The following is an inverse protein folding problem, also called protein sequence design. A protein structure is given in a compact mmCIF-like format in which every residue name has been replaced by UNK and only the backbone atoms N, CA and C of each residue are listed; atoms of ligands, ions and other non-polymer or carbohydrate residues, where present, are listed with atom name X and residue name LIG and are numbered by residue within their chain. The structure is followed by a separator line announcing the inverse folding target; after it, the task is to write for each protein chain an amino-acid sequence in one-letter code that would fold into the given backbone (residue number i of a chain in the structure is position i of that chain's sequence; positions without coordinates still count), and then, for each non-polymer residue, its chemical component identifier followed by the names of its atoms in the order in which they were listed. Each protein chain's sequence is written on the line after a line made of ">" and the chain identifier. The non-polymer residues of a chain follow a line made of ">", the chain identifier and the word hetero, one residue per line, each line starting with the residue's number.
data_IF_723081270651
#
_entry.id   IF_723081270651
#
_cell.length_a   1.000
_cell.length_b   1.000
_cell.length_c   1.000
_cell.angle_alpha   90.00
_cell.angle_beta   90.00
_cell.angle_gamma   90.00
#
_symmetry.space_group_name_H-M   'P 1'
#
loop_
_entity.id
_entity.type
_entity.pdbx_description
1 polymer ?
#
# COMPACT_ATOMS: atom_id res chain seq x y z
N UNK A 1 -17.28 -13.07 9.19
CA UNK A 1 -16.68 -11.89 9.49
C UNK A 1 -18.27 -11.19 10.39
N UNK A 2 -17.66 -10.39 11.21
CA UNK A 2 -18.83 -9.84 11.71
C UNK A 2 -19.01 -8.53 11.94
N UNK A 3 -20.16 -8.22 11.75
CA UNK A 3 -20.89 -6.45 11.46
C UNK A 3 -20.41 -5.19 11.48
N UNK A 4 -19.38 -5.24 12.57
CA UNK A 4 -18.23 -4.47 12.38
C UNK A 4 -17.03 -4.34 11.87
N UNK A 5 -16.73 -5.65 11.15
CA UNK A 5 -15.86 -5.68 9.86
C UNK A 5 -16.46 -4.72 8.86
N UNK A 6 -17.62 -5.14 8.47
CA UNK A 6 -18.60 -4.06 7.25
C UNK A 6 -18.57 -2.80 7.42
N UNK A 7 -18.45 -2.40 8.52
CA UNK A 7 -18.68 -0.59 8.70
C UNK A 7 -17.36 -0.56 8.44
N UNK A 8 -16.21 -1.19 9.12
CA UNK A 8 -14.66 -1.04 8.33
C UNK A 8 -14.62 -0.75 6.75
N UNK A 9 -15.09 -1.75 5.98
CA UNK A 9 -14.81 -1.85 4.73
C UNK A 9 -15.53 -0.69 4.34
N UNK A 10 -16.72 -0.42 4.74
CA UNK A 10 -17.28 0.66 4.37
C UNK A 10 -16.75 2.36 4.34
N UNK A 11 -15.63 2.30 5.00
CA UNK A 11 -14.88 3.48 5.21
C UNK A 11 -13.69 3.53 3.97
N UNK A 12 -13.20 2.58 2.85
CA UNK A 12 -12.23 2.20 1.96
C UNK A 12 -13.06 2.64 0.88
N UNK A 13 -14.34 2.57 0.36
CA UNK A 13 -15.51 2.12 -0.56
C UNK A 13 -15.37 3.66 -1.37
N UNK A 14 -15.43 5.00 -0.34
CA UNK A 14 -14.94 5.95 -1.51
C UNK A 14 -14.29 6.18 -2.00
N UNK A 15 -13.06 5.74 -1.88
CA UNK A 15 -11.46 5.56 -2.07
C UNK A 15 -11.46 4.87 -3.50
N UNK A 16 -11.59 3.25 -3.14
CA UNK A 16 -11.21 2.58 -4.19
C UNK A 16 -12.66 2.35 -5.49
N UNK A 17 -14.05 2.92 -5.43
CA UNK A 17 -14.95 2.95 -6.15
C UNK A 17 -14.66 3.33 -7.70
N UNK A 18 -14.44 2.67 -8.30
CA UNK A 18 -14.67 2.59 -9.73
C UNK A 18 -12.90 3.02 -10.34
N UNK A 19 -11.84 2.07 -8.89
CA UNK A 19 -10.63 2.27 -9.01
C UNK A 19 -10.64 0.71 -9.73
N UNK A 20 -9.09 0.63 -10.51
CA UNK A 20 -9.09 -0.66 -11.09
C UNK A 20 -7.65 -1.29 -10.06
N UNK A 21 -7.55 -2.52 -10.04
CA UNK A 21 -7.01 -3.43 -9.26
C UNK A 21 -6.50 -4.32 -10.02
N UNK A 22 -5.07 -5.01 -10.06
CA UNK A 22 -4.44 -5.76 -10.68
C UNK A 22 -4.36 -6.72 -9.74
N UNK A 23 -4.88 -8.02 -9.88
CA UNK A 23 -4.52 -9.04 -9.24
C UNK A 23 -3.27 -10.46 -9.90
N UNK A 24 -2.53 -10.60 -8.98
CA UNK A 24 -1.48 -11.69 -9.62
C UNK A 24 -1.64 -12.69 -8.60
N UNK A 25 -1.57 -14.15 -9.61
CA UNK A 25 -1.96 -14.99 -8.53
C UNK A 25 -0.72 -16.13 -9.05
N UNK A 26 0.00 -16.22 -8.17
CA UNK A 26 1.23 -17.51 -8.19
C UNK A 26 0.60 -18.88 -8.49
N UNK A 27 0.68 -19.78 -9.70
CA UNK A 27 0.50 -20.79 -9.94
C UNK A 27 -0.02 -21.79 -8.79
N UNK A 28 1.14 -21.70 -7.62
CA UNK A 28 0.74 -22.74 -6.81
C UNK A 28 -0.89 -22.14 -5.61
N UNK A 29 -1.35 -20.83 -6.05
CA UNK A 29 -2.33 -19.95 -5.27
C UNK A 29 -3.45 -20.84 -5.86
N UNK A 30 -3.65 -20.70 -7.20
CA UNK A 30 -4.67 -21.80 -7.74
C UNK A 30 -4.83 -23.42 -7.63
N UNK A 31 -3.93 -23.76 -7.23
CA UNK A 31 -3.67 -25.15 -6.31
C UNK A 31 -4.47 -25.21 -5.13
N UNK A 32 -4.13 -23.94 -4.38
CA UNK A 32 -4.23 -24.36 -2.80
C UNK A 32 -6.29 -24.64 -2.69
N UNK A 33 -6.01 -25.04 -1.15
CA UNK A 33 -7.40 -24.96 -0.47
C UNK A 33 -8.09 -23.84 -0.31
N UNK A 34 -6.99 -22.59 0.31
CA UNK A 34 -7.67 -21.67 -0.02
C UNK A 34 -8.14 -20.55 -1.36
N UNK A 35 -7.86 -20.60 -2.10
CA UNK A 35 -8.01 -20.51 -4.07
C UNK A 35 -9.63 -19.95 -3.68
N UNK A 36 -10.49 -20.47 -3.81
CA UNK A 36 -12.09 -20.26 -3.57
C UNK A 36 -12.40 -19.81 -2.86
N UNK A 37 -11.90 -19.03 -1.27
CA UNK A 37 -11.81 -18.29 -0.67
C UNK A 37 -11.37 -16.53 -1.64
N UNK A 38 -10.22 -16.41 -1.81
CA UNK A 38 -9.69 -15.95 -2.55
C UNK A 38 -10.59 -15.11 -3.66
N UNK A 39 -11.05 -16.17 -4.72
CA UNK A 39 -12.22 -15.83 -5.60
C UNK A 39 -13.66 -14.99 -4.80
N UNK A 40 -13.71 -15.84 -4.07
CA UNK A 40 -14.80 -14.65 -2.97
C UNK A 40 -14.72 -13.37 -2.52
N UNK A 41 -12.93 -13.15 -2.28
CA UNK A 41 -12.47 -11.88 -1.33
C UNK A 41 -12.66 -11.12 -2.76
N UNK A 42 -11.91 -11.45 -4.22
CA UNK A 42 -12.45 -10.92 -5.53
C UNK A 42 -13.99 -10.42 -5.25
N UNK A 43 -15.08 -10.89 -5.49
CA UNK A 43 -16.34 -11.06 -5.37
C UNK A 43 -16.48 -10.01 -4.36
N UNK A 44 -16.59 -9.70 -3.19
CA UNK A 44 -16.51 -8.48 -2.19
C UNK A 44 -16.27 -7.49 -3.04
N UNK A 45 -14.50 -7.32 -3.70
CA UNK A 45 -13.98 -6.51 -4.41
C UNK A 45 -15.38 -5.89 -5.71
N UNK A 46 -15.57 -6.86 -6.33
CA UNK A 46 -16.62 -6.17 -7.69
C UNK A 46 -17.87 -6.06 -6.87
N UNK A 47 -18.33 -6.12 -5.97
CA UNK A 47 -19.27 -5.69 -5.58
C UNK A 47 -19.56 -4.49 -4.69
N UNK A 48 -18.00 -4.08 -4.30
CA UNK A 48 -18.01 -2.52 -3.73
C UNK A 48 -17.70 -1.79 -5.22
N UNK A 49 -18.25 -2.34 -6.33
CA UNK A 49 -17.43 -1.72 -7.60
C UNK A 49 -15.66 -1.10 -7.94
N UNK A 50 -15.26 -2.34 -7.53
CA UNK A 50 -13.83 -2.11 -7.59
C UNK A 50 -13.15 -3.07 -8.89
N UNK A 51 -13.22 -2.62 -10.09
CA UNK A 51 -12.07 -3.03 -10.91
C UNK A 51 -11.35 -4.01 -11.23
N UNK A 52 -11.48 -5.44 -11.20
CA UNK A 52 -10.41 -6.22 -11.05
C UNK A 52 -10.10 -6.66 -12.33
N UNK A 53 -8.84 -6.74 -12.32
CA UNK A 53 -7.96 -7.86 -13.79
C UNK A 53 -7.08 -9.15 -12.81
N UNK A 54 -7.27 -10.16 -13.27
CA UNK A 54 -6.75 -11.59 -13.00
C UNK A 54 -5.59 -11.24 -13.92
N UNK A 55 -4.31 -11.71 -13.12
CA UNK A 55 -3.25 -12.75 -13.87
C UNK A 55 -2.65 -13.44 -13.28
N UNK A 56 -2.57 -14.67 -14.18
CA UNK A 56 -1.51 -16.15 -13.26
C UNK A 56 -0.75 -16.60 -13.74
N UNK A 57 0.09 -16.85 -12.71
CA UNK A 57 1.18 -18.04 -13.35
C UNK A 57 0.93 -18.89 -13.36
N UNK A 58 2.28 -20.32 -13.71
CA UNK A 58 1.71 -21.60 -14.28
C UNK A 58 3.25 -22.11 -13.12
N UNK A 59 4.14 -21.90 -12.63
CA UNK A 59 5.35 -22.45 -12.68
C UNK A 59 4.89 -24.04 -11.72
N UNK A 60 4.20 -23.65 -10.98
CA UNK A 60 3.63 -25.12 -10.44
C UNK A 60 2.94 -26.02 -11.44
N UNK A 61 2.05 -25.68 -12.36
CA UNK A 61 1.59 -26.81 -13.18
C UNK A 61 2.86 -27.07 -14.27
N UNK A 62 3.04 -26.08 -14.95
CA UNK A 62 4.70 -26.54 -15.59
C UNK A 62 5.34 -27.43 -14.99
N UNK A 63 5.87 -27.69 -13.60
CA UNK A 63 6.45 -28.30 -12.89
C UNK A 63 5.72 -29.72 -12.72
N UNK A 64 4.34 -30.04 -12.04
CA UNK A 64 3.98 -30.94 -12.21
C UNK A 64 3.54 -31.93 -13.40
N UNK A 65 3.10 -31.06 -14.41
CA UNK A 65 3.19 -31.53 -15.74
C UNK A 65 4.52 -32.42 -16.31
N UNK A 66 5.81 -31.53 -16.06
CA UNK A 66 7.35 -32.05 -16.36
C UNK A 66 7.21 -33.01 -15.33
N UNK A 67 6.92 -33.00 -14.21
CA UNK A 67 7.29 -34.58 -13.49
C UNK A 67 6.57 -35.86 -14.00
N UNK A 68 5.82 -35.76 -14.58
CA UNK A 68 5.19 -36.99 -15.12
C UNK A 68 5.73 -37.33 -16.52
N UNK A 69 6.38 -36.62 -17.02
CA UNK A 69 7.28 -36.70 -18.38
C UNK A 69 8.39 -37.57 -18.03
N UNK A 70 8.91 -38.68 -18.51
CA UNK A 70 9.89 -39.61 -18.74
C UNK A 70 10.87 -39.04 -19.49
N UNK A 71 12.25 -38.07 -18.66
CA UNK A 71 13.27 -37.59 -19.37
C UNK A 71 12.97 -36.52 -20.04
N UNK A 72 12.09 -35.77 -19.47
CA UNK A 72 12.01 -34.02 -20.20
C UNK A 72 12.42 -32.88 -18.62
N UNK A 73 13.13 -32.60 -18.79
CA UNK A 73 13.38 -31.31 -17.81
C UNK A 73 12.93 -29.75 -18.41
N UNK A 74 11.79 -29.30 -17.96
CA UNK A 74 11.76 -27.69 -18.48
C UNK A 74 12.88 -26.77 -18.62
N UNK A 75 13.14 -26.46 -19.84
CA UNK A 75 14.30 -25.19 -19.74
C UNK A 75 13.72 -23.81 -18.91
N UNK A 76 12.43 -23.88 -18.42
CA UNK A 76 12.39 -22.63 -17.74
C UNK A 76 11.41 -22.86 -17.21
N UNK A 77 10.90 -22.49 -15.55
CA UNK A 77 9.50 -22.70 -14.93
C UNK A 77 9.18 -21.06 -14.75
N UNK A 78 9.64 -20.30 -15.04
CA UNK A 78 8.75 -19.13 -14.76
C UNK A 78 8.57 -18.27 -15.82
N UNK A 79 9.11 -18.29 -16.77
CA UNK A 79 9.05 -17.35 -17.97
C UNK A 79 10.30 -16.22 -17.90
N UNK A 80 11.32 -16.48 -17.28
CA UNK A 80 12.69 -15.43 -17.25
C UNK A 80 13.67 -15.87 -17.79
N UNK A 81 13.81 -17.43 -18.30
CA UNK A 81 14.93 -17.79 -18.68
C UNK A 81 14.63 -17.84 -20.16
N UNK A 82 14.97 -19.42 -20.35
CA UNK A 82 14.99 -19.93 -21.76
C UNK A 82 13.71 -20.91 -22.31
N UNK A 83 12.72 -20.22 -23.01
CA UNK A 83 11.83 -21.31 -23.33
C UNK A 83 11.85 -21.96 -24.73
N UNK A 84 12.40 -23.20 -24.48
CA UNK A 84 12.16 -24.27 -25.88
C UNK A 84 10.72 -24.39 -26.44
N UNK A 85 10.43 -25.23 -27.17
CA UNK A 85 9.61 -25.41 -28.39
C UNK A 85 8.64 -26.66 -27.28
N UNK A 86 9.03 -27.38 -26.49
CA UNK A 86 8.64 -28.18 -25.64
C UNK A 86 8.42 -27.90 -24.36
N UNK A 87 9.26 -26.68 -23.68
CA UNK A 87 8.64 -26.43 -22.97
C UNK A 87 7.45 -25.46 -23.10
N UNK A 88 7.91 -24.17 -24.18
CA UNK A 88 6.44 -23.88 -24.46
C UNK A 88 5.01 -24.34 -24.74
N UNK A 89 5.04 -25.66 -25.78
CA UNK A 89 4.14 -26.34 -25.52
C UNK A 89 3.13 -26.70 -24.15
N UNK A 90 4.52 -27.53 -23.25
CA UNK A 90 3.97 -27.47 -21.29
C UNK A 90 3.10 -26.24 -20.98
N UNK A 91 4.52 -24.88 -21.10
CA UNK A 91 3.41 -24.38 -21.06
C UNK A 91 1.82 -23.98 -21.12
N UNK A 92 1.65 -23.87 -22.26
CA UNK A 92 0.15 -23.52 -23.31
C UNK A 92 -0.75 -24.64 -22.43
N UNK A 93 -0.25 -25.58 -22.41
CA UNK A 93 -1.13 -26.70 -21.87
C UNK A 93 -1.76 -26.18 -20.18
N UNK A 94 -0.50 -25.61 -19.37
CA UNK A 94 -0.32 -25.75 -18.23
C UNK A 94 -1.38 -24.10 -18.17
N UNK A 95 -1.31 -23.33 -18.70
CA UNK A 95 -1.77 -21.85 -18.99
C UNK A 95 -3.60 -22.02 -19.16
N UNK A 96 -3.25 -22.85 -20.35
CA UNK A 96 -4.69 -23.17 -20.75
C UNK A 96 -5.86 -23.71 -19.15
N UNK A 97 -5.09 -25.21 -18.72
CA UNK A 97 -5.92 -25.46 -17.89
C UNK A 97 -6.11 -24.64 -16.39
N UNK A 98 -5.00 -23.60 -16.25
CA UNK A 98 -5.26 -22.86 -15.02
C UNK A 98 -6.47 -21.47 -15.31
N UNK A 99 -6.18 -21.11 -16.30
CA UNK A 99 -7.03 -20.30 -16.68
C UNK A 99 -8.43 -20.81 -16.55
N UNK A 100 -8.43 -22.32 -17.17
CA UNK A 100 -10.10 -22.44 -17.13
C UNK A 100 -10.28 -22.80 -15.80
N UNK A 101 -9.20 -23.63 -14.87
CA UNK A 101 -9.66 -23.54 -12.77
C UNK A 101 -10.37 -22.04 -12.46
N UNK A 102 -9.81 -20.91 -13.00
CA UNK A 102 -9.77 -19.22 -12.86
C UNK A 102 -10.61 -19.30 -13.07
N UNK A 103 -11.83 -19.50 -14.55
CA UNK A 103 -13.05 -18.83 -14.84
C UNK A 103 -14.17 -19.76 -14.72
N UNK A 104 -14.17 -21.26 -14.05
CA UNK A 104 -14.76 -21.69 -13.15
C UNK A 104 -15.19 -21.46 -12.14
N UNK A 105 -13.98 -21.36 -11.27
CA UNK A 105 -14.69 -20.76 -9.51
C UNK A 105 -15.37 -19.13 -9.72
N UNK A 106 -14.67 -18.53 -10.56
CA UNK A 106 -15.04 -17.46 -11.01
C UNK A 106 -17.07 -17.28 -11.10
N UNK A 107 -17.22 -18.35 -11.87
CA UNK A 107 -18.24 -18.77 -12.48
C UNK A 107 -18.77 -18.89 -11.22
N UNK A 108 -18.57 -19.39 -10.31
CA UNK A 108 -19.45 -20.35 -9.05
C UNK A 108 -19.79 -19.18 -8.45
N UNK A 109 -18.95 -18.13 -8.22
CA UNK A 109 -19.20 -16.61 -7.36
C UNK A 109 -20.26 -15.69 -8.07
N UNK A 110 -20.78 -16.11 -9.23
CA UNK A 110 -21.75 -15.38 -10.26
C UNK A 110 -20.97 -14.72 -10.76
N UNK A 111 -19.49 -14.55 -11.24
CA UNK A 111 -18.78 -13.16 -11.59
C UNK A 111 -18.20 -13.73 -13.30
N UNK A 112 -19.11 -12.64 -13.92
CA UNK A 112 -18.33 -12.77 -15.23
C UNK A 112 -16.83 -12.78 -15.43
N UNK A 113 -16.20 -13.46 -16.41
CA UNK A 113 -14.75 -13.38 -16.49
C UNK A 113 -14.34 -13.91 -18.28
N UNK A 114 -13.61 -13.05 -18.64
CA UNK A 114 -13.04 -13.69 -19.54
C UNK A 114 -11.40 -14.07 -20.05
N UNK A 115 -10.90 -14.69 -21.25
CA UNK A 115 -9.68 -14.37 -21.23
C UNK A 115 -9.48 -13.62 -22.80
N UNK A 116 -8.49 -12.85 -23.14
CA UNK A 116 -8.55 -11.71 -24.13
C UNK A 116 -6.70 -12.08 -24.70
N UNK A 117 -7.01 -12.23 -25.94
CA UNK A 117 -5.41 -11.85 -26.67
C UNK A 117 -5.02 -10.17 -26.34
N UNK A 118 -5.60 -9.47 -26.17
CA UNK A 118 -4.92 -8.19 -25.23
C UNK A 118 -3.86 -7.88 -24.99
N UNK A 119 -2.42 -9.10 -24.66
CA UNK A 119 -0.93 -8.64 -24.55
C UNK A 119 -0.31 -8.92 -25.89
N UNK A 120 0.38 -8.08 -26.53
CA UNK A 120 0.94 -8.02 -27.43
C UNK A 120 2.67 -8.33 -27.11
N UNK A 121 3.70 -9.57 -27.47
CA UNK A 121 4.55 -9.68 -27.06
C UNK A 121 5.31 -9.63 -27.84
N UNK A 122 6.68 -9.53 -27.71
CA UNK A 122 8.07 -9.64 -28.88
C UNK A 122 8.79 -10.82 -28.14
N UNK A 123 9.43 -11.46 -28.83
CA UNK A 123 10.67 -12.76 -28.79
C UNK A 123 11.95 -11.79 -27.52
N UNK A 124 12.42 -12.02 -26.79
CA UNK A 124 13.40 -11.62 -25.94
C UNK A 124 14.78 -11.59 -26.52
N UNK A 125 15.08 -12.32 -27.50
CA UNK A 125 15.63 -12.53 -28.52
C UNK A 125 17.27 -12.77 -28.00
N UNK A 126 18.10 -12.66 -28.18
CA UNK A 126 19.89 -13.16 -27.88
C UNK A 126 19.79 -12.00 -26.70
N UNK A 127 20.37 -12.44 -25.51
CA UNK A 127 20.73 -11.58 -24.48
C UNK A 127 22.14 -12.70 -24.11
N UNK A 128 23.10 -11.89 -24.33
CA UNK A 128 24.51 -11.90 -23.86
C UNK A 128 24.92 -13.24 -24.31
N UNK A 129 24.89 -13.54 -25.83
CA UNK A 129 24.56 -14.66 -26.59
C UNK A 129 24.37 -15.82 -26.76
N UNK A 130 23.41 -15.74 -25.84
CA UNK A 130 22.23 -16.35 -25.85
C UNK A 130 20.88 -16.55 -26.10
N UNK A 131 20.38 -17.24 -27.07
CA UNK A 131 18.67 -17.35 -27.56
C UNK A 131 17.77 -17.20 -26.60
N UNK A 132 17.18 -17.00 -26.34
CA UNK A 132 15.73 -16.67 -25.92
C UNK A 132 14.72 -17.68 -26.05
N UNK A 133 15.00 -18.13 -27.68
CA UNK A 133 13.93 -18.75 -28.26
C UNK A 133 12.05 -17.76 -28.30
N UNK A 134 11.11 -18.80 -27.62
CA UNK A 134 10.15 -18.38 -27.55
C UNK A 134 9.69 -17.23 -25.67
N UNK A 135 10.85 -17.27 -25.02
CA UNK A 135 10.40 -16.25 -24.14
C UNK A 135 10.12 -14.53 -25.10
N UNK A 136 9.05 -14.17 -24.21
CA UNK A 136 8.60 -13.02 -24.90
C UNK A 136 9.14 -11.72 -23.59
N UNK A 137 8.58 -10.74 -24.22
CA UNK A 137 8.96 -9.48 -23.20
C UNK A 137 7.74 -8.73 -23.75
N UNK A 138 6.68 -8.17 -22.88
CA UNK A 138 5.08 -7.58 -23.11
C UNK A 138 5.96 -6.11 -23.81
N UNK A 139 5.19 -5.86 -25.31
CA UNK A 139 5.74 -4.98 -26.02
C UNK A 139 4.39 -4.06 -26.01
N UNK A 140 3.22 -4.27 -26.14
CA UNK A 140 1.85 -3.57 -25.93
C UNK A 140 0.81 -4.35 -25.29
N UNK A 141 0.01 -3.53 -24.34
CA UNK A 141 -1.81 -4.10 -23.85
C UNK A 141 -2.52 -3.30 -25.02
N UNK A 142 -3.61 -4.07 -25.18
CA UNK A 142 -4.86 -3.27 -25.83
C UNK A 142 -5.37 -2.97 -24.43
N UNK A 143 -5.35 -1.53 -24.11
CA UNK A 143 -5.41 -1.02 -23.12
C UNK A 143 -7.48 -0.66 -23.12
N UNK A 144 -7.88 -0.47 -24.51
CA UNK A 144 -9.21 -0.22 -24.90
C UNK A 144 -10.32 -1.40 -24.63
N UNK A 145 -9.38 -2.18 -25.06
CA UNK A 145 -10.68 -3.65 -24.73
C UNK A 145 -10.29 -4.18 -23.33
N UNK A 146 -9.30 -4.07 -21.98
CA UNK A 146 -9.23 -4.45 -20.93
C UNK A 146 -10.19 -3.26 -20.68
N UNK A 147 -10.31 -2.37 -21.02
CA UNK A 147 -11.19 -0.89 -20.38
C UNK A 147 -12.36 -1.21 -20.80
N UNK A 148 -12.98 -1.38 -21.81
CA UNK A 148 -14.54 -2.03 -21.99
C UNK A 148 -14.81 -3.10 -21.21
N UNK A 149 -14.02 -4.15 -20.92
CA UNK A 149 -14.11 -5.31 -20.59
C UNK A 149 -14.67 -5.08 -18.91
N UNK A 150 -13.96 -4.19 -17.98
CA UNK A 150 -14.21 -3.34 -16.74
C UNK A 150 -15.17 -2.93 -16.85
N UNK A 151 -15.45 -2.00 -17.62
CA UNK A 151 -16.72 -1.10 -17.96
C UNK A 151 -18.11 -1.76 -17.64
N UNK A 152 -18.02 -2.81 -18.13
CA UNK A 152 -19.14 -4.11 -18.66
C UNK A 152 -19.57 -4.47 -17.56
N UNK A 153 -18.34 -4.61 -16.08
CA UNK A 153 -18.38 -5.12 -14.62
C UNK A 153 -17.38 -6.86 -15.49
N UNK A 154 -16.99 -7.22 -16.13
CA UNK A 154 -16.10 -8.13 -16.46
C UNK A 154 -14.91 -8.07 -16.10
N UNK A 155 -14.43 -9.25 -15.25
CA UNK A 155 -12.80 -9.21 -15.12
C UNK A 155 -12.06 -10.28 -16.44
N UNK A 156 -11.39 -9.54 -16.59
CA UNK A 156 -10.28 -10.16 -17.86
C UNK A 156 -8.99 -10.84 -16.87
N UNK A 157 -9.30 -12.52 -17.63
CA UNK A 157 -8.08 -13.25 -17.05
C UNK A 157 -6.91 -13.18 -18.26
N UNK A 158 -5.68 -12.74 -17.58
CA UNK A 158 -4.35 -12.61 -18.68
C UNK A 158 -3.47 -13.96 -17.90
N UNK A 159 -3.73 -14.82 -18.79
CA UNK A 159 -2.38 -16.05 -18.69
C UNK A 159 -0.81 -15.28 -19.13
N UNK A 160 -0.10 -16.24 -18.27
CA UNK A 160 1.36 -16.04 -18.89
C UNK A 160 2.15 -15.92 -19.96
N UNK A 161 0.93 -15.45 -20.88
CA UNK A 161 1.10 -15.82 -22.70
C UNK A 161 1.11 -13.91 -23.47
N UNK A 162 1.96 -14.28 -24.58
CA UNK A 162 1.35 -12.99 -25.41
C UNK A 162 1.60 -13.08 -26.47
N UNK A 163 0.64 -12.99 -27.61
CA UNK A 163 1.05 -12.69 -29.18
C UNK A 163 2.02 -11.45 -29.76
N UNK A 164 2.25 -11.92 -31.10
CA UNK A 164 3.02 -10.74 -31.63
C UNK A 164 2.48 -10.99 -33.39
N UNK A 165 2.34 -9.96 -34.18
CA UNK A 165 1.48 -9.59 -35.34
C UNK A 165 1.66 -10.31 -36.12
N UNK A 166 2.55 -11.73 -36.07
CA UNK A 166 2.78 -12.96 -37.12
C UNK A 166 1.74 -13.72 -36.52
N UNK A 167 1.05 -13.64 -35.77
CA UNK A 167 0.66 -15.28 -34.96
C UNK A 167 1.17 -16.14 -34.23
N UNK A 168 2.50 -15.71 -34.04
CA UNK A 168 3.55 -16.51 -33.00
C UNK A 168 3.02 -16.35 -31.61
N UNK A 169 3.29 -17.52 -30.64
CA UNK A 169 3.00 -17.49 -28.97
C UNK A 169 4.41 -17.25 -28.35
N UNK A 170 4.35 -16.45 -27.47
CA UNK A 170 5.36 -16.50 -26.47
C UNK A 170 5.10 -16.67 -25.05
N UNK A 171 5.88 -17.41 -24.07
CA UNK A 171 6.23 -17.29 -22.46
C UNK A 171 6.47 -15.79 -22.14
N UNK A 172 5.61 -15.13 -21.21
CA UNK A 172 5.75 -14.33 -21.02
C UNK A 172 5.76 -14.42 -18.95
N UNK A 173 6.89 -13.70 -18.36
CA UNK A 173 6.90 -13.81 -17.08
C UNK A 173 5.36 -13.00 -16.28
N UNK A 174 4.76 -13.69 -15.46
CA UNK A 174 3.37 -12.85 -14.87
C UNK A 174 3.67 -12.00 -14.62
N UNK A 175 4.34 -11.52 -13.43
CA UNK A 175 4.86 -10.34 -13.03
C UNK A 175 4.70 -9.04 -13.79
N UNK A 176 5.28 -9.50 -14.79
CA UNK A 176 6.17 -8.71 -16.26
C UNK A 176 4.67 -8.22 -16.39
N UNK A 177 3.45 -9.39 -16.79
CA UNK A 177 2.30 -8.84 -17.36
C UNK A 177 1.53 -8.26 -16.11
N UNK A 178 1.91 -8.48 -14.86
CA UNK A 178 0.75 -7.84 -13.83
C UNK A 178 0.89 -6.09 -13.59
N UNK A 179 2.71 -5.85 -13.94
CA UNK A 179 2.93 -4.77 -14.05
C UNK A 179 3.08 -3.88 -14.96
N UNK A 180 3.34 -4.54 -16.38
CA UNK A 180 2.73 -3.69 -17.18
C UNK A 180 1.08 -3.26 -17.79
N UNK A 181 0.16 -4.22 -17.18
CA UNK A 181 -1.33 -3.93 -16.97
C UNK A 181 -1.41 -2.84 -15.67
N UNK A 182 -1.00 -3.16 -14.88
CA UNK A 182 -1.14 -1.86 -13.13
C UNK A 182 -1.22 -0.45 -14.12
N UNK A 183 0.28 -0.71 -14.93
CA UNK A 183 0.91 0.51 -15.36
C UNK A 183 0.26 1.54 -16.50
N UNK A 184 -0.14 0.48 -17.55
CA UNK A 184 -1.02 0.68 -18.76
C UNK A 184 -2.75 1.25 -18.30
N UNK A 185 -2.96 0.12 -17.41
CA UNK A 185 -4.45 0.52 -16.72
C UNK A 185 -4.77 1.53 -16.14
N UNK A 186 -3.43 1.91 -15.32
CA UNK A 186 -3.45 3.38 -14.55
C UNK A 186 -4.17 2.66 -12.64
N UNK A 187 -3.78 1.69 -12.87
CA UNK A 187 -3.93 1.10 -11.44
C UNK A 187 -3.78 1.71 -10.19
N UNK A 188 -4.82 1.31 -9.57
CA UNK A 188 -5.18 2.22 -7.81
C UNK A 188 -3.86 1.19 -6.87
N UNK A 189 -3.53 -0.16 -7.40
CA UNK A 189 -3.16 -1.19 -6.93
C UNK A 189 -2.51 -2.50 -7.76
N UNK A 190 -1.69 -2.69 -7.33
CA UNK A 190 -1.06 -4.23 -7.89
C UNK A 190 -0.64 -4.97 -6.60
N UNK A 191 -1.10 -6.37 -6.71
CA UNK A 191 -1.50 -6.97 -5.40
C UNK A 191 -0.82 -8.40 -6.02
N UNK A 192 0.63 -8.95 -5.46
CA UNK A 192 0.96 -10.18 -5.51
C UNK A 192 0.60 -11.19 -5.11
N UNK A 193 -0.22 -11.98 -4.63
CA UNK A 193 -0.85 -13.48 -4.11
C UNK A 193 -0.22 -14.57 -4.25
N UNK A 194 1.14 -14.79 -3.10
CA UNK A 194 2.09 -15.68 -3.23
C UNK A 194 1.69 -16.11 -2.06
N UNK A 195 3.12 -17.70 -1.85
CA UNK A 195 2.69 -18.89 -1.03
C UNK A 195 3.73 -17.77 0.31
N UNK A 196 4.21 -16.71 0.29
CA UNK A 196 4.90 -16.05 1.40
C UNK A 196 4.49 -15.01 1.86
N UNK A 197 5.04 -14.77 3.42
CA UNK A 197 4.04 -13.69 4.11
C UNK A 197 4.57 -12.32 3.38
N UNK A 198 5.73 -12.20 2.45
CA UNK A 198 5.86 -10.91 1.46
C UNK A 198 7.21 -11.08 1.36
N UNK A 199 7.55 -10.12 0.90
CA UNK A 199 9.50 -10.46 0.86
C UNK A 199 10.06 -9.97 1.81
N UNK A 200 11.00 -10.87 2.01
CA UNK A 200 11.96 -11.63 2.57
C UNK A 200 13.81 -11.21 2.06
N UNK A 201 14.37 -10.15 3.35
CA UNK A 201 15.67 -9.71 3.04
C UNK A 201 15.45 -10.08 4.46
N UNK A 202 17.27 -10.48 4.48
CA UNK A 202 18.10 -11.37 4.94
C UNK A 202 17.44 -12.12 6.44
N UNK A 203 16.18 -12.78 5.81
CA UNK A 203 15.58 -14.00 6.86
C UNK A 203 14.21 -13.07 7.16
N UNK A 204 14.07 -11.84 6.97
CA UNK A 204 13.10 -10.82 7.71
C UNK A 204 12.00 -10.51 6.81
N UNK A 205 10.64 -10.64 6.76
CA UNK A 205 9.85 -10.07 6.03
C UNK A 205 9.75 -8.51 6.56
N UNK A 206 10.02 -7.57 4.66
CA UNK A 206 9.51 -6.22 5.02
C UNK A 206 8.16 -6.12 4.95
N UNK A 207 7.72 -5.30 6.07
CA UNK A 207 6.48 -4.76 6.41
C UNK A 207 6.01 -3.87 4.62
N UNK A 208 6.90 -2.93 5.33
CA UNK A 208 6.56 -1.49 3.92
C UNK A 208 8.01 -1.20 3.45
N UNK A 209 7.84 -0.72 2.75
CA UNK A 209 9.40 -0.25 2.07
C UNK A 209 9.27 0.74 0.62
N UNK A 210 9.64 1.89 0.52
CA UNK A 210 9.94 2.86 -0.58
C UNK A 210 10.89 1.89 -1.82
N UNK A 211 9.74 2.44 -2.87
CA UNK A 211 10.32 1.73 -4.22
C UNK A 211 11.70 1.65 -4.40
N UNK A 212 12.64 2.99 -4.16
CA UNK A 212 13.60 3.81 -4.39
C UNK A 212 14.49 2.97 -3.30
N UNK A 213 14.10 2.79 -1.83
CA UNK A 213 15.05 1.83 -0.95
C UNK A 213 15.19 0.63 -1.38
N UNK A 214 14.14 -0.14 -1.93
CA UNK A 214 13.82 -1.33 -2.10
C UNK A 214 14.85 -1.51 -3.50
N UNK A 215 15.07 -0.88 -4.51
CA UNK A 215 15.75 -1.05 -5.47
C UNK A 215 17.30 -0.78 -5.20
N UNK A 216 17.74 0.09 -4.16
CA UNK A 216 18.74 0.51 -3.37
C UNK A 216 19.07 -0.92 -2.44
N UNK A 217 17.84 -1.61 -1.85
CA UNK A 217 18.91 -2.81 -1.23
C UNK A 217 18.49 -4.07 -2.31
N UNK A 218 17.84 -4.22 -3.51
CA UNK A 218 17.95 -5.42 -4.17
C UNK A 218 19.52 -5.04 -4.46
N UNK A 219 20.45 -4.24 -5.13
CA UNK A 219 21.63 -3.67 -5.83
C UNK A 219 22.70 -4.01 -4.57
N UNK A 220 22.34 -4.18 -3.48
CA UNK A 220 23.46 -3.98 -2.40
C UNK A 220 23.48 -5.66 -2.42
N UNK A 221 25.15 -5.94 -2.62
CA UNK A 221 25.53 -7.40 -2.56
C UNK A 221 25.61 -8.11 -0.71
N UNK A 222 25.19 -7.36 0.09
CA UNK A 222 25.08 -7.54 1.51
C UNK A 222 24.17 -8.04 1.81
N UNK A 223 23.21 -7.81 1.22
CA UNK A 223 21.77 -8.33 0.99
C UNK A 223 21.47 -9.68 0.47
N UNK A 224 20.72 -10.80 1.35
CA UNK A 224 20.18 -12.23 0.62
C UNK A 224 18.42 -11.68 0.47
N UNK A 225 18.22 -12.10 -0.72
CA UNK A 225 17.14 -12.58 -1.22
C UNK A 225 16.42 -13.80 -1.59
N UNK A 226 15.46 -14.49 -1.50
CA UNK A 226 14.78 -15.45 -2.10
C UNK A 226 14.86 -15.57 -3.60
N UNK A 227 15.40 -16.06 -4.53
CA UNK A 227 15.27 -16.29 -5.90
C UNK A 227 14.23 -16.04 -6.62
N UNK A 228 12.68 -16.45 -6.12
CA UNK A 228 11.63 -16.45 -6.47
C UNK A 228 11.04 -15.26 -6.30
N UNK A 229 11.38 -14.07 -5.42
CA UNK A 229 10.93 -12.92 -4.85
C UNK A 229 11.80 -11.67 -5.70
N UNK A 230 12.41 -11.82 -6.44
CA UNK A 230 13.27 -10.91 -7.03
C UNK A 230 12.49 -10.21 -8.30
N UNK A 231 12.26 -11.40 -9.14
CA UNK A 231 11.20 -10.49 -10.04
C UNK A 231 10.07 -9.64 -9.92
N UNK A 232 8.97 -10.42 -8.80
CA UNK A 232 8.27 -9.38 -8.08
C UNK A 232 8.55 -8.00 -7.22
N UNK A 233 9.74 -8.18 -6.67
CA UNK A 233 10.81 -6.79 -6.41
C UNK A 233 10.90 -6.16 -7.36
N UNK A 234 11.48 -6.38 -8.35
CA UNK A 234 11.67 -5.42 -9.40
C UNK A 234 11.00 -5.28 -10.39
N UNK A 235 10.02 -5.79 -10.55
CA UNK A 235 8.44 -5.31 -11.31
C UNK A 235 7.59 -4.51 -10.39
N UNK A 236 7.85 -4.85 -9.05
CA UNK A 236 7.15 -4.09 -8.47
C UNK A 236 7.37 -2.45 -8.14
N UNK A 237 9.16 -2.42 -8.35
CA UNK A 237 9.90 -1.41 -8.21
C UNK A 237 9.42 -0.46 -9.45
N UNK A 238 9.45 -0.94 -10.85
CA UNK A 238 8.95 -0.78 -12.03
C UNK A 238 7.43 0.02 -11.82
N UNK A 239 6.48 -0.98 -11.79
CA UNK A 239 5.04 0.02 -11.63
C UNK A 239 5.13 0.76 -10.56
N UNK A 240 6.13 1.09 -9.81
CA UNK A 240 5.99 1.86 -8.80
C UNK A 240 6.44 3.45 -9.37
N UNK A 241 7.33 2.95 -10.34
CA UNK A 241 8.29 4.09 -10.75
C UNK A 241 7.54 4.75 -12.00
N UNK A 242 6.16 4.11 -12.68
CA UNK A 242 5.87 4.41 -13.79
C UNK A 242 4.51 4.59 -13.09
N UNK A 243 3.93 4.82 -12.30
CA UNK A 243 3.26 5.90 -11.95
C UNK A 243 1.60 4.35 -10.69
N UNK A 244 2.21 3.37 -10.65
CA UNK A 244 1.36 2.68 -9.66
C UNK A 244 1.50 3.21 -8.35
N UNK A 245 0.75 3.31 -7.77
CA UNK A 245 0.70 4.31 -6.22
C UNK A 245 1.25 2.69 -5.10
N UNK A 246 0.91 1.72 -5.27
CA UNK A 246 0.81 1.26 -4.05
C UNK A 246 0.70 -0.49 -5.02
N UNK A 247 2.03 -1.57 -4.53
CA UNK A 247 1.80 -2.43 -5.03
C UNK A 247 2.44 -3.25 -3.33
N UNK A 248 1.53 -4.57 -3.59
CA UNK A 248 1.33 -5.47 -2.06
C UNK A 248 2.24 -6.41 -2.80
N UNK A 249 2.45 -7.75 -1.57
CA UNK A 249 3.33 -9.07 -2.00
C UNK A 249 2.52 -9.14 -0.24
N UNK A 250 1.40 -10.45 -0.79
CA UNK A 250 0.33 -11.16 0.15
C UNK A 250 0.54 -12.48 -0.08
N UNK A 251 0.51 -13.47 1.19
CA UNK A 251 0.42 -14.74 1.15
C UNK A 251 -1.61 -15.09 1.28
N UNK A 252 -1.49 -15.46 0.16
CA UNK A 252 -2.22 -16.23 -0.34
C UNK A 252 -3.14 -17.59 0.19
N UNK A 253 -2.34 -18.65 0.80
CA UNK A 253 -2.26 -19.54 1.64
C UNK A 253 -2.79 -19.10 3.25
N UNK A 254 -3.14 -17.95 3.39
CA UNK A 254 -3.78 -17.51 4.33
C UNK A 254 -4.83 -16.79 4.38
N UNK A 255 -6.31 -17.15 4.90
CA UNK A 255 -7.63 -16.49 4.90
C UNK A 255 -8.09 -15.65 5.33
N UNK A 256 -8.60 -14.92 3.93
CA UNK A 256 -9.11 -13.29 4.20
C UNK A 256 -7.56 -12.60 4.29
N UNK A 257 -6.70 -13.10 3.74
CA UNK A 257 -5.54 -11.91 3.39
C UNK A 257 -5.76 -10.58 2.40
N UNK A 258 -6.51 -10.93 1.57
CA UNK A 258 -6.99 -10.36 0.36
C UNK A 258 -7.81 -9.26 0.82
N UNK A 259 -8.53 -9.35 1.40
CA UNK A 259 -9.61 -8.28 2.06
C UNK A 259 -8.70 -7.77 3.28
N UNK A 260 -8.10 -8.26 4.03
CA UNK A 260 -7.26 -7.83 5.47
C UNK A 260 -6.25 -6.55 4.74
N UNK A 261 -5.48 -6.78 3.57
CA UNK A 261 -4.74 -5.69 2.69
C UNK A 261 -5.34 -4.73 2.52
N UNK A 262 -6.45 -4.86 1.41
CA UNK A 262 -6.78 -4.12 1.19
C UNK A 262 -7.86 -2.73 1.97
N UNK A 263 -8.64 -3.78 3.04
CA UNK A 263 -9.17 -3.15 3.70
C UNK A 263 -8.96 -2.88 5.40
N UNK A 264 -7.62 -3.05 5.81
CA UNK A 264 -6.86 -2.63 6.59
C UNK A 264 -5.68 -1.89 6.67
N UNK A 265 -5.53 -0.80 7.80
CA UNK A 265 -4.36 -0.41 8.16
C UNK A 265 -2.87 -0.84 8.78
N UNK A 266 -2.88 -2.05 8.92
CA UNK A 266 -2.20 -2.72 9.35
C UNK A 266 -1.48 -3.84 8.28
N UNK A 267 -1.79 -4.05 7.00
CA UNK A 267 -1.63 -5.16 6.18
C UNK A 267 -1.21 -6.41 6.31
N UNK A 268 -0.99 -7.24 5.91
CA UNK A 268 -0.72 -8.52 5.90
C UNK A 268 0.58 -9.23 5.46
N UNK A 269 1.38 -8.11 4.71
CA UNK A 269 2.34 -8.32 3.37
C UNK A 269 3.80 -7.74 3.52
N UNK A 270 3.52 -7.62 2.53
CA UNK A 270 4.85 -6.36 1.78
C UNK A 270 3.81 -5.45 1.30
N UNK A 271 4.20 -4.03 1.83
CA UNK A 271 3.73 -2.51 0.68
C UNK A 271 5.08 -2.14 0.50
N UNK A 272 4.92 -2.25 -1.02
CA UNK A 272 5.78 -1.29 -2.13
C UNK A 272 4.81 -0.35 -2.35
N UNK A 273 5.53 1.36 -2.28
CA UNK A 273 5.09 2.65 -2.76
C UNK A 273 5.96 3.44 -3.33
N UNK A 274 5.16 4.49 -4.60
CA UNK A 274 6.22 5.13 -5.10
C UNK A 274 6.74 6.30 -4.52
N UNK A 275 5.21 6.98 -3.39
CA UNK A 275 6.08 8.29 -2.74
C UNK A 275 5.10 7.53 -1.34
N UNK A 276 5.92 8.57 -0.35
CA UNK A 276 5.38 8.52 0.74
C UNK A 276 4.44 9.75 0.62
N UNK A 277 2.99 9.19 0.65
CA UNK A 277 2.12 10.05 0.59
C UNK A 277 1.39 10.49 2.06
N UNK A 278 2.73 10.43 2.40
CA UNK A 278 2.71 11.14 4.06
C UNK A 278 2.84 12.44 3.60
N UNK A 279 0.99 13.14 3.95
CA UNK A 279 0.89 14.54 3.49
C UNK A 279 0.13 15.13 4.80
N UNK A 280 0.89 16.29 5.26
CA UNK A 280 0.51 17.08 6.69
C UNK A 280 0.01 18.13 5.92
N UNK A 281 -1.54 18.05 6.11
CA UNK A 281 -2.13 19.06 5.46
C UNK A 281 -3.26 19.91 6.70
N UNK A 282 -3.72 21.31 6.55
CA UNK A 282 -4.48 21.92 7.42
C UNK A 282 -6.10 21.06 7.30
N UNK A 283 -6.12 20.88 8.41
CA UNK A 283 -7.85 20.19 8.69
C UNK A 283 -9.15 21.58 7.87
N UNK A 284 -9.78 20.81 7.88
CA UNK A 284 -11.00 21.62 7.52
C UNK A 284 -12.37 20.78 8.25
N UNK A 285 -13.13 21.37 8.18
CA UNK A 285 -14.78 21.11 8.96
C UNK A 285 -14.96 19.70 8.74
N UNK A 286 -14.60 19.30 7.61
CA UNK A 286 -15.23 17.38 8.02
C UNK A 286 -14.59 17.02 8.49
N UNK A 287 -12.87 17.13 8.81
CA UNK A 287 -12.28 16.64 9.86
C UNK A 287 -12.52 16.80 10.85
N UNK A 288 -13.32 17.24 11.61
CA UNK A 288 -13.74 17.65 13.23
C UNK A 288 -14.10 16.30 13.57
N UNK A 289 -14.52 15.22 13.32
CA UNK A 289 -15.40 13.71 13.28
C UNK A 289 -13.60 12.92 13.40
N UNK A 290 -13.09 13.06 12.50
CA UNK A 290 -12.08 12.15 12.59
C UNK A 290 -10.63 12.70 13.22
N UNK A 291 -10.81 14.04 13.81
CA UNK A 291 -9.56 14.36 14.93
C UNK A 291 -10.63 13.87 16.29
N UNK A 292 -11.66 14.17 16.35
CA UNK A 292 -12.57 13.46 17.61
C UNK A 292 -12.63 12.06 17.82
N UNK A 293 -12.75 11.57 16.84
CA UNK A 293 -12.46 9.77 16.85
C UNK A 293 -10.55 9.62 17.18
N UNK A 294 -10.15 10.22 16.59
CA UNK A 294 -7.89 9.92 16.34
C UNK A 294 -8.10 10.42 18.32
N UNK A 295 -8.22 11.70 19.06
CA UNK A 295 -7.75 12.02 20.07
C UNK A 295 -8.70 11.20 21.23
N UNK A 296 -10.11 10.59 21.02
CA UNK A 296 -10.60 10.18 21.84
C UNK A 296 -10.22 9.34 23.04
N UNK A 297 -9.43 8.44 22.80
CA UNK A 297 -8.49 7.43 23.83
C UNK A 297 -7.42 8.67 24.59
N UNK A 298 -6.83 9.36 23.98
CA UNK A 298 -5.85 10.04 24.33
C UNK A 298 -6.51 10.87 25.48
N UNK A 299 -7.62 11.33 25.30
CA UNK A 299 -8.84 12.10 26.49
C UNK A 299 -9.60 11.39 27.50
N UNK A 300 -9.93 10.20 27.25
CA UNK A 300 -10.37 9.36 28.43
C UNK A 300 -8.58 9.03 29.41
N UNK A 301 -7.16 8.93 28.82
CA UNK A 301 -6.29 8.45 29.38
C UNK A 301 -5.39 9.60 30.04
N UNK A 302 -5.85 10.63 29.94
CA UNK A 302 -5.68 12.41 30.02
C UNK A 302 -4.70 12.66 29.46
N UNK A 303 -3.99 12.12 28.21
CA UNK A 303 -2.73 12.83 27.43
C UNK A 303 -2.69 13.70 27.02
N UNK A 304 -4.14 13.78 26.61
CA UNK A 304 -4.87 15.19 25.99
C UNK A 304 -5.96 16.37 26.76
N UNK A 305 -5.96 17.32 26.76
CA UNK A 305 -6.74 17.69 27.49
C UNK A 305 -8.55 17.09 26.76
N UNK A 306 -9.20 17.29 27.38
CA UNK A 306 -10.90 17.04 26.97
C UNK A 306 -11.18 18.44 26.06
N UNK A 307 -11.29 18.18 24.72
CA UNK A 307 -11.95 19.05 23.91
C UNK A 307 -13.28 18.86 23.25
N UNK A 308 -13.43 19.62 23.25
CA UNK A 308 -15.70 19.34 22.70
C UNK A 308 -15.46 19.51 21.20
N UNK A 309 -16.46 18.98 20.49
CA UNK A 309 -16.35 19.06 18.52
C UNK A 309 -17.05 20.95 18.48
N UNK A 310 -17.28 21.78 19.68
CA UNK A 310 -17.10 22.72 19.24
C UNK A 310 -15.60 23.59 19.52
N UNK A 311 -14.72 23.10 20.51
CA UNK A 311 -13.79 23.70 20.77
C UNK A 311 -12.96 23.08 19.55
N UNK A 312 -12.86 22.32 18.77
CA UNK A 312 -12.50 22.05 17.47
C UNK A 312 -12.50 22.79 16.32
N UNK A 313 -14.28 22.85 16.13
CA UNK A 313 -14.63 23.83 15.50
C UNK A 313 -14.46 25.05 15.35
N UNK A 314 -14.31 26.03 16.32
CA UNK A 314 -13.87 27.24 16.54
C UNK A 314 -12.43 27.53 15.95
N UNK A 315 -11.57 26.90 16.44
CA UNK A 315 -10.01 26.52 16.13
C UNK A 315 -9.90 25.34 14.62
N UNK A 316 -10.69 25.35 14.03
CA UNK A 316 -10.43 23.99 13.11
C UNK A 316 -9.44 24.45 12.08
N UNK A 317 -8.60 25.79 12.18
CA UNK A 317 -8.00 26.35 10.93
C UNK A 317 -6.21 26.48 11.86
N UNK A 318 -6.09 26.52 12.99
CA UNK A 318 -4.99 25.92 14.05
C UNK A 318 -4.55 24.59 13.77
N UNK A 319 -5.60 23.92 13.49
CA UNK A 319 -5.61 21.60 13.18
C UNK A 319 -4.68 21.46 12.11
N UNK A 320 -3.68 20.76 11.89
CA UNK A 320 -3.12 19.77 11.01
C UNK A 320 -3.32 18.35 11.01
N UNK A 321 -3.58 17.32 9.95
CA UNK A 321 -3.17 15.95 10.18
C UNK A 321 -2.41 15.72 9.12
N UNK A 322 -1.90 14.86 9.48
CA UNK A 322 -0.68 13.52 8.91
C UNK A 322 -1.56 12.56 8.36
N UNK A 323 -1.44 12.61 7.02
CA UNK A 323 -2.35 11.58 6.19
C UNK A 323 -1.22 10.79 5.85
N UNK A 324 -2.23 9.42 6.14
CA UNK A 324 -0.51 7.91 4.88
C UNK A 324 -2.08 8.05 4.31
N UNK A 325 -1.65 7.94 2.98
CA UNK A 325 -3.09 6.91 2.18
C UNK A 325 -4.13 7.75 2.24
N UNK A 326 -4.22 9.16 2.63
CA UNK A 326 -5.28 9.83 2.74
C UNK A 326 -6.43 9.61 3.97
N UNK A 327 -5.37 8.89 5.04
CA UNK A 327 -6.38 8.31 5.88
C UNK A 327 -5.41 9.25 7.53
N UNK A 328 -6.10 10.00 8.24
CA UNK A 328 -5.86 10.78 9.03
C UNK A 328 -4.95 9.48 10.24
N UNK A 329 -3.83 9.60 10.34
CA UNK A 329 -3.02 8.57 11.16
C UNK A 329 -2.75 9.79 12.59
N UNK A 330 -2.12 10.84 12.37
CA UNK A 330 -1.77 11.64 13.27
C UNK A 330 -2.82 13.18 13.34
N UNK A 331 -2.52 14.28 14.62
CA UNK A 331 -3.17 15.47 14.58
C UNK A 331 -1.97 16.34 15.42
N UNK A 332 -2.11 17.55 14.82
CA UNK A 332 -1.31 18.43 15.98
C UNK A 332 -1.98 19.81 15.14
N UNK A 333 -2.11 20.98 16.60
CA UNK A 333 -2.53 21.97 16.24
C UNK A 333 -1.36 23.01 16.93
N UNK A 334 -1.58 24.50 15.80
CA UNK A 334 -0.71 25.40 16.34
C UNK A 334 -1.75 26.36 16.96
N UNK A 335 -1.92 26.63 18.21
CA UNK A 335 -2.32 28.05 18.36
C UNK A 335 -1.96 29.37 19.04
N UNK A 336 -2.04 30.24 18.17
CA UNK A 336 -1.39 31.46 17.93
C UNK A 336 -1.97 32.39 19.62
N UNK A 337 -1.20 33.08 20.25
CA UNK A 337 -0.98 33.94 21.20
C UNK A 337 -1.48 35.39 20.95
N UNK A 338 -2.78 36.04 21.21
CA UNK A 338 -2.91 37.05 20.85
C UNK A 338 -2.00 38.12 21.18
N UNK A 339 -1.59 39.23 20.55
CA UNK A 339 -0.91 39.95 21.05
C UNK A 339 0.45 39.76 20.74
N UNK A 340 1.00 38.60 21.21
CA UNK A 340 2.36 37.63 21.24
C UNK A 340 3.00 37.72 20.12
N UNK A 341 4.26 37.39 19.45
CA UNK A 341 5.07 36.77 18.46
C UNK A 341 5.66 35.19 18.88
N UNK A 342 4.25 34.43 19.47
CA UNK A 342 4.31 33.03 20.35
C UNK A 342 3.17 32.68 20.13
N UNK A 343 3.17 31.13 20.18
CA UNK A 343 2.25 30.22 20.27
C UNK A 343 2.63 29.21 20.56
N UNK A 344 1.49 28.55 21.23
CA UNK A 344 1.18 26.92 21.66
C UNK A 344 0.81 26.14 20.68
N UNK A 345 1.95 24.85 20.84
CA UNK A 345 1.79 23.60 20.06
C UNK A 345 1.02 23.06 20.99
N UNK A 346 -0.06 22.76 20.32
CA UNK A 346 -1.26 21.83 21.38
C UNK A 346 -1.64 20.35 20.36
N UNK A 347 -2.60 19.45 21.41
CA UNK A 347 -2.95 18.23 20.38
C UNK A 347 -2.05 17.21 19.70
N UNK A 348 -0.65 17.40 20.07
CA UNK A 348 -0.03 16.27 19.37
C UNK A 348 -1.08 14.95 19.73
N UNK A 349 -0.97 14.06 18.77
CA UNK A 349 -1.68 13.17 18.64
C UNK A 349 -0.88 12.23 17.90
N UNK A 350 -0.33 11.04 17.93
CA UNK A 350 -0.07 10.24 16.55
C UNK A 350 -1.18 8.43 17.40
N UNK A 351 -1.27 7.76 16.24
CA UNK A 351 -2.12 6.78 16.42
C UNK A 351 -1.23 6.12 17.03
N UNK A 352 -1.14 4.81 18.03
CA UNK A 352 -0.62 3.92 18.15
C UNK A 352 0.01 2.79 17.35
N UNK A 353 -0.44 2.41 16.55
CA UNK A 353 -0.33 1.90 15.57
C UNK A 353 0.72 2.60 14.37
N UNK A 354 1.04 3.66 14.78
CA UNK A 354 1.74 4.85 14.17
C UNK A 354 3.29 5.01 14.61
N UNK A 355 3.07 4.88 15.80
CA UNK A 355 3.98 5.59 16.94
C UNK A 355 5.14 4.66 16.58
N UNK A 356 6.58 5.35 17.08
CA UNK A 356 8.23 5.20 16.33
C UNK A 356 8.47 4.81 15.37
N UNK A 357 7.59 5.50 14.13
CA UNK A 357 7.95 5.96 13.01
C UNK A 357 8.43 7.14 12.50
N UNK A 358 8.58 7.98 13.82
CA UNK A 358 9.06 9.75 13.62
C UNK A 358 8.01 10.03 13.05
N UNK A 359 6.76 10.12 13.38
CA UNK A 359 5.35 11.20 12.73
C UNK A 359 5.54 12.37 13.60
N UNK A 360 5.70 12.15 14.98
CA UNK A 360 5.31 12.78 15.97
C UNK A 360 6.84 13.99 15.85
N UNK A 361 7.83 13.57 15.32
CA UNK A 361 8.97 14.78 15.21
C UNK A 361 8.82 15.80 13.90
N UNK A 362 8.48 14.99 12.70
CA UNK A 362 8.19 15.36 11.84
C UNK A 362 6.95 16.48 11.73
N UNK A 363 5.37 16.15 12.59
CA UNK A 363 4.65 16.85 13.15
C UNK A 363 5.47 18.42 14.22
N UNK A 364 6.08 18.28 14.70
CA UNK A 364 7.08 19.13 15.42
C UNK A 364 7.83 19.85 14.34
N UNK A 365 8.59 20.06 13.69
CA UNK A 365 9.07 20.30 12.49
C UNK A 365 8.17 21.12 11.91
N UNK A 366 7.18 20.66 11.54
CA UNK A 366 6.58 21.09 10.32
C UNK A 366 5.57 22.52 11.27
N UNK A 367 5.28 22.37 12.42
CA UNK A 367 4.95 23.12 13.67
C UNK A 367 6.14 24.10 13.64
N UNK A 368 6.69 24.41 13.72
CA UNK A 368 8.25 25.07 13.65
C UNK A 368 8.06 25.79 12.44
N UNK A 369 8.41 24.82 11.50
CA UNK A 369 8.83 25.97 10.18
C UNK A 369 7.49 26.81 10.06
N UNK A 370 6.32 25.96 10.01
CA UNK A 370 5.06 27.08 10.18
C UNK A 370 4.76 27.91 11.58
N UNK A 371 5.47 27.94 12.58
CA UNK A 371 5.06 29.46 13.48
C UNK A 371 6.39 30.07 12.91
N UNK A 372 7.96 29.74 12.50
CA UNK A 372 8.32 30.66 11.75
C UNK A 372 7.93 31.60 10.58
N UNK A 373 7.05 30.93 9.64
CA UNK A 373 6.10 31.58 8.54
C UNK A 373 5.26 32.86 9.15
N UNK A 374 5.20 32.75 10.65
CA UNK A 374 4.31 33.44 10.96
C UNK A 374 4.75 34.11 12.39
N UNK A 375 6.36 34.52 11.45
CA UNK A 375 7.00 35.56 12.64
C UNK A 375 6.80 35.02 14.09
N UNK A 376 6.83 33.36 14.31
CA UNK A 376 6.72 33.48 15.86
C UNK A 376 8.25 33.37 16.59
N UNK A 377 8.47 33.97 17.65
CA UNK A 377 9.84 33.44 18.00
C UNK A 377 10.00 32.45 19.01
N UNK A 378 8.58 32.29 19.56
CA UNK A 378 8.76 31.18 20.69
C UNK A 378 7.56 30.43 20.13
N UNK A 379 7.68 29.24 20.66
CA UNK A 379 6.86 27.83 20.83
C UNK A 379 6.23 27.61 22.21
N UNK A 380 5.21 27.48 22.51
CA UNK A 380 5.03 26.79 24.25
C UNK A 380 4.27 25.51 24.02
N UNK A 381 4.86 23.89 24.98
CA UNK A 381 3.90 23.20 25.26
C UNK A 381 3.50 23.13 26.29
N UNK A 382 2.38 22.39 26.27
CA UNK A 382 1.78 22.08 27.95
C UNK A 382 1.63 20.28 28.10
N UNK A 383 2.24 19.71 28.69
CA UNK A 383 2.44 18.51 28.72
C UNK A 383 2.22 17.56 29.66
N UNK A 384 1.45 16.66 30.41
CA UNK A 384 1.73 16.07 31.58
C UNK A 384 2.56 14.78 31.44
N UNK A 385 2.70 13.72 30.20
CA UNK A 385 2.70 12.63 30.11
C UNK A 385 4.55 12.51 28.91
N UNK A 386 3.94 13.52 27.94
CA UNK A 386 4.43 13.14 26.86
C UNK A 386 6.16 14.16 26.88
N UNK A 387 6.14 14.95 28.15
CA UNK A 387 7.32 15.95 28.45
C UNK A 387 8.29 15.25 27.85
N UNK A 388 9.09 14.17 27.93
CA UNK A 388 10.15 13.49 27.93
C UNK A 388 10.37 13.69 26.23
N UNK A 389 9.93 13.08 25.69
CA UNK A 389 9.87 13.67 24.41
C UNK A 389 10.34 14.97 23.76
N UNK A 390 9.59 15.58 24.17
CA UNK A 390 9.64 17.27 23.92
C UNK A 390 10.56 17.37 24.12
N UNK A 391 11.61 17.42 25.07
CA UNK A 391 12.95 17.54 26.02
C UNK A 391 13.89 17.06 24.98
N UNK A 392 13.91 15.75 24.71
CA UNK A 392 14.71 14.63 24.13
C UNK A 392 15.13 14.90 22.34
N UNK A 393 14.16 14.59 21.87
CA UNK A 393 13.76 14.50 20.47
C UNK A 393 13.48 15.88 19.80
N UNK A 394 12.35 16.74 20.81
CA UNK A 394 12.02 17.91 19.94
C UNK A 394 12.94 19.13 20.44
N UNK A 395 13.79 19.09 21.10
CA UNK A 395 14.70 20.19 21.61
C UNK A 395 13.95 20.96 22.30
N UNK A 396 12.80 21.00 23.12
CA UNK A 396 11.96 22.06 24.09
C UNK A 396 12.90 21.94 25.52
N UNK A 397 13.04 23.53 26.20
CA UNK A 397 13.44 23.15 27.83
C UNK A 397 12.25 23.76 28.53
N UNK A 398 12.73 23.75 29.92
CA UNK A 398 11.62 24.00 30.84
C UNK A 398 11.17 25.49 30.93
N UNK A 399 9.91 25.70 30.77
CA UNK A 399 9.70 27.42 30.90
C UNK A 399 8.81 27.29 32.06
N UNK A 400 8.17 28.44 32.16
CA UNK A 400 7.39 29.04 33.42
C UNK A 400 5.68 29.81 33.26
N UNK A 401 5.55 30.03 34.03
CA UNK A 401 4.34 30.67 34.26
C UNK A 401 4.03 32.00 33.39
N UNK A 402 5.42 32.70 33.55
CA UNK A 402 5.30 34.04 32.36
C UNK A 402 5.28 33.65 31.54
N UNK A 403 6.22 32.33 30.45
CA UNK A 403 5.94 32.39 29.25
C UNK A 403 4.35 32.20 28.94
N UNK A 404 3.16 31.96 29.42
CA UNK A 404 1.84 32.18 29.08
C UNK A 404 1.23 33.53 28.94
N UNK A 405 0.23 33.72 27.68
CA UNK A 405 -0.40 34.98 28.19
C UNK A 405 -1.90 34.87 29.24
N UNK A 406 -2.48 36.20 29.55
CA UNK A 406 -3.15 35.77 30.88
C UNK A 406 -4.14 35.10 30.83
N UNK A 407 -5.02 35.23 29.22
CA UNK A 407 -5.94 34.07 29.49
C UNK A 407 -5.74 32.56 28.93
N UNK A 408 -4.38 32.56 28.76
CA UNK A 408 -4.18 30.69 28.72
C UNK A 408 -3.52 30.27 30.31
N UNK A 409 -3.01 31.30 30.65
CA UNK A 409 -2.73 31.36 32.12
C UNK A 409 -4.06 31.00 33.06
N UNK A 410 -4.88 31.92 33.17
CA UNK A 410 -5.95 31.29 33.53
C UNK A 410 -6.50 30.02 33.45
N UNK A 411 -6.85 29.67 31.84
CA UNK A 411 -7.03 28.26 31.78
C UNK A 411 -5.99 27.32 32.26
N UNK A 412 -5.30 27.93 32.66
CA UNK A 412 -4.07 26.30 32.94
C UNK A 412 -4.02 26.06 34.43
N UNK A 413 -4.25 27.02 35.32
CA UNK A 413 -4.65 26.89 36.55
C UNK A 413 -6.14 26.46 36.70
N UNK A 414 -6.96 26.76 36.13
CA UNK A 414 -8.42 26.23 36.13
C UNK A 414 -8.28 24.52 36.03
N UNK A 415 -7.82 24.33 34.68
CA UNK A 415 -7.53 22.90 34.72
C UNK A 415 -6.93 21.92 35.25
N UNK A 416 -6.65 22.28 36.65
CA UNK A 416 -5.61 21.39 37.84
C UNK A 416 -4.99 20.64 37.24
N UNK A 417 -4.40 20.51 35.64
CA UNK A 417 -4.12 18.99 35.06
C UNK A 417 -2.20 18.95 35.73
N UNK A 418 -1.49 19.93 36.10
CA UNK A 418 -0.53 20.70 36.45
C UNK A 418 0.47 19.64 35.16
N UNK A 419 0.19 20.08 34.32
CA UNK A 419 0.70 20.22 33.08
C UNK A 419 2.87 20.98 33.50
N UNK A 420 3.35 20.47 32.60
CA UNK A 420 4.78 20.67 32.70
C UNK A 420 5.02 21.86 31.60
N UNK A 421 4.89 23.58 31.95
CA UNK A 421 5.48 24.07 30.47
C UNK A 421 6.36 23.77 30.14
N UNK A 422 6.79 23.76 28.86
CA UNK A 422 7.82 23.63 28.13
C UNK A 422 7.98 24.65 26.72
N UNK A 423 9.25 25.47 26.64
CA UNK A 423 9.37 26.29 25.57
C UNK A 423 10.61 26.14 24.43
N UNK A 424 10.40 26.40 23.57
CA UNK A 424 11.46 26.78 22.78
C UNK A 424 11.65 27.86 21.80
N UNK A 425 13.21 28.05 21.38
CA UNK A 425 13.28 29.43 21.04
C UNK A 425 13.11 28.77 19.53
N UNK A 426 12.66 30.14 18.19
CA UNK A 426 12.50 29.92 16.84
C UNK A 426 13.41 30.95 16.35
N UNK A 427 14.60 30.93 17.21
CA UNK A 427 15.29 32.31 16.61
C UNK A 427 16.64 31.70 16.57
#
# INVERSE_FOLDING_TARGET
>A
MKPADLRGILKYVPQYRNKTFVIALDGVITESENFSNILLDVAVLCSLNIRVVLVHGISSQVKKITDTMEGFTPSDLDGTGITDDQTLKVALIAANRCTHEILEGLTTADLRAVTCNGITAHPMGIIRGVDHQFTGKVERVDVEMFQTLLKDGIIPVAPPLGFDGEGNTYRVNSDNIAATLGIQLQAQKVIFVTSEDGLYCNGHVIGNIQSEDLHSKLNDPVNSWKPEQISKAQYAIQACRQGVPRVHLINGLVNESLLKEVFSNDGVGTLIYANEYQQIRRACRKDIRTIMVLIKQAMETEELSLRTYQDIENRIQDYYLFEIDSHAVACVALHPFSGKEAGELACLFVNPNHENKGIGSKLVHFIEDKARSLHFKKLVVLSTQTYTFFKSKAGFTDGSENDLPPERLQKYHESQRRSKILIKSLI
#
